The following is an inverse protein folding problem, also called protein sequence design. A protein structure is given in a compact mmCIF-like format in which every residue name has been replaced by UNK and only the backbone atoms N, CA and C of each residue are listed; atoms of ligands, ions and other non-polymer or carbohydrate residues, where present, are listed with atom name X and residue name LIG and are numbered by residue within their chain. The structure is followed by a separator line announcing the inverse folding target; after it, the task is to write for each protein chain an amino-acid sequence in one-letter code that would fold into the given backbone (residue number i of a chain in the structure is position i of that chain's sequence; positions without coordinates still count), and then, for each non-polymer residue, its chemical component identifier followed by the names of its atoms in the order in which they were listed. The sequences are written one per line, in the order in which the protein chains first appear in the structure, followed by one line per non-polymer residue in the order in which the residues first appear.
data_IF_397088041682
#
_entry.id   IF_397088041682
#
_cell.length_a   1.000
_cell.length_b   1.000
_cell.length_c   1.000
_cell.angle_alpha   90.00
_cell.angle_beta   90.00
_cell.angle_gamma   90.00
#
_symmetry.space_group_name_H-M   'P 1'
#
loop_
_entity.id
_entity.type
_entity.pdbx_description
1 polymer ?
#
# COMPACT_ATOMS: atom_id res chain seq x y z
N UNK A 1 -1.09 -10.44 12.47
CA UNK A 1 -0.30 -11.13 11.54
C UNK A 1 -0.38 -11.36 10.63
N UNK A 2 0.24 -12.00 9.76
CA UNK A 2 0.02 -12.11 8.00
C UNK A 2 -0.42 -13.49 8.12
N UNK A 3 -0.01 -13.97 9.04
CA UNK A 3 -0.14 -15.86 9.60
C UNK A 3 -1.62 -16.00 9.58
N UNK A 4 -2.20 -15.41 10.06
CA UNK A 4 -3.82 -14.92 10.61
C UNK A 4 -4.60 -15.08 8.93
N UNK A 5 -4.15 -13.74 8.20
CA UNK A 5 -4.70 -14.11 7.16
C UNK A 5 -4.36 -14.61 5.84
N UNK A 6 -3.10 -15.73 6.16
CA UNK A 6 -2.67 -16.53 4.75
C UNK A 6 -3.71 -17.61 5.58
N UNK A 7 -3.72 -18.17 6.88
CA UNK A 7 -4.83 -19.18 7.46
C UNK A 7 -6.06 -18.74 6.89
N UNK A 8 -6.10 -17.66 6.77
CA UNK A 8 -7.97 -17.64 6.71
C UNK A 8 -8.30 -17.82 4.95
N UNK A 9 -7.32 -16.57 4.45
CA UNK A 9 -7.67 -17.17 2.81
C UNK A 9 -7.05 -18.31 2.17
N UNK A 10 -6.55 -19.55 2.92
CA UNK A 10 -6.70 -20.64 2.49
C UNK A 10 -7.62 -21.42 2.87
N UNK A 11 -8.64 -21.21 3.97
CA UNK A 11 -10.14 -21.48 4.17
C UNK A 11 -10.83 -21.43 3.39
N UNK A 12 -10.87 -19.74 3.29
CA UNK A 12 -11.94 -19.04 2.01
C UNK A 12 -12.00 -19.72 0.94
N UNK A 13 -10.65 -20.05 0.33
CA UNK A 13 -10.48 -20.44 -0.95
C UNK A 13 -11.43 -22.08 -1.11
N UNK A 14 -10.59 -22.82 0.11
CA UNK A 14 -10.92 -24.58 0.31
C UNK A 14 -12.60 -24.10 0.38
N UNK A 15 -13.16 -23.48 1.22
CA UNK A 15 -14.31 -23.41 1.70
C UNK A 15 -15.31 -23.01 -0.01
N UNK A 16 -15.05 -22.23 -0.58
CA UNK A 16 -15.39 -21.78 -1.78
C UNK A 16 -15.56 -22.58 -2.98
N UNK A 17 -14.28 -23.37 -2.96
CA UNK A 17 -13.93 -24.57 -4.21
C UNK A 17 -14.84 -25.70 -3.43
N UNK A 18 -15.48 -25.99 -2.32
CA UNK A 18 -15.86 -27.75 -2.26
C UNK A 18 -17.02 -27.08 -2.59
N UNK A 19 -17.81 -25.06 -2.43
CA UNK A 19 -18.77 -24.87 -2.92
C UNK A 19 -19.44 -24.45 -4.42
N UNK A 20 -18.80 -25.10 -5.10
CA UNK A 20 -18.52 -24.39 -6.50
C UNK A 20 -18.70 -23.12 -6.92
N UNK A 21 -17.70 -22.23 -5.93
CA UNK A 21 -18.49 -20.60 -6.06
C UNK A 21 -17.23 -20.44 -6.33
N UNK A 22 -16.97 -19.24 -7.49
CA UNK A 22 -16.24 -18.59 -7.54
C UNK A 22 -15.98 -17.05 -7.08
N UNK A 23 -15.78 -17.43 -5.84
CA UNK A 23 -15.32 -15.86 -4.84
C UNK A 23 -13.94 -15.33 -4.76
N UNK A 24 -13.73 -14.50 -4.63
CA UNK A 24 -12.68 -13.53 -4.51
C UNK A 24 -12.23 -13.16 -3.35
N UNK A 25 -11.36 -12.72 -2.58
CA UNK A 25 -11.22 -11.92 -1.36
C UNK A 25 -10.61 -10.82 -2.40
N UNK A 26 -10.91 -9.41 -2.34
CA UNK A 26 -10.18 -8.21 -2.68
C UNK A 26 -9.65 -7.47 -1.84
N UNK A 27 -8.63 -7.53 -1.78
CA UNK A 27 -8.00 -6.69 -0.35
C UNK A 27 -7.90 -5.13 -1.06
N UNK A 28 -8.64 -4.42 0.39
CA UNK A 28 -8.97 -3.40 0.31
C UNK A 28 -7.15 -2.18 0.79
N UNK A 29 -6.95 -1.24 0.26
CA UNK A 29 -5.20 -0.94 0.62
C UNK A 29 -5.78 0.48 0.87
N UNK A 30 -4.95 1.33 2.00
CA UNK A 30 -5.07 2.92 2.11
C UNK A 30 -3.92 3.62 1.95
N UNK A 31 -3.38 4.11 0.58
CA UNK A 31 -2.27 4.79 0.89
C UNK A 31 -1.99 6.37 1.42
N UNK A 32 -0.93 6.61 1.65
CA UNK A 32 -0.65 7.79 2.25
C UNK A 32 -1.40 8.07 3.62
N UNK A 33 -1.87 6.77 4.35
CA UNK A 33 -1.84 6.84 5.92
C UNK A 33 -0.72 7.80 6.51
N UNK A 34 -1.36 8.46 7.85
CA UNK A 34 -0.20 8.84 8.47
C UNK A 34 1.27 7.69 9.35
N UNK A 35 2.04 8.43 8.84
CA UNK A 35 3.33 7.61 9.54
C UNK A 35 3.80 6.86 7.99
N UNK A 36 3.18 6.78 6.77
CA UNK A 36 3.43 5.78 5.89
C UNK A 36 4.52 6.90 5.05
N UNK A 37 5.18 6.34 4.40
CA UNK A 37 6.84 6.64 3.61
C UNK A 37 6.24 6.52 2.52
N UNK A 38 7.01 7.13 1.26
CA UNK A 38 6.83 6.44 -0.03
C UNK A 38 7.46 4.82 -0.36
N UNK A 39 8.61 5.27 0.49
CA UNK A 39 9.45 3.72 0.62
C UNK A 39 8.49 2.41 1.27
N UNK A 40 7.84 2.86 2.07
CA UNK A 40 7.15 1.92 2.49
C UNK A 40 5.53 1.50 1.48
N UNK A 41 5.81 2.15 0.94
CA UNK A 41 4.50 2.19 -0.16
C UNK A 41 4.73 1.26 -1.50
N UNK A 42 6.16 1.63 -1.75
CA UNK A 42 6.91 0.86 -2.60
C UNK A 42 7.12 -0.72 -2.39
N UNK A 43 7.67 -0.83 -0.74
CA UNK A 43 7.54 -1.96 -0.48
C UNK A 43 6.70 -2.92 -0.50
N UNK A 44 5.36 -2.19 0.11
CA UNK A 44 3.92 -2.86 -0.16
C UNK A 44 3.58 -3.37 -1.07
N UNK A 45 4.11 -2.37 -2.44
CA UNK A 45 3.21 -3.13 -3.91
C UNK A 45 4.18 -3.93 -4.29
N UNK A 46 5.35 -3.85 -3.80
CA UNK A 46 6.25 -5.17 -4.33
C UNK A 46 5.68 -6.56 -3.22
N UNK A 47 5.44 -6.53 -2.06
CA UNK A 47 4.86 -7.79 -2.01
C UNK A 47 3.66 -7.96 -2.32
N UNK A 48 2.46 -6.73 -2.54
CA UNK A 48 1.36 -7.15 -3.27
C UNK A 48 1.77 -8.17 -4.61
N UNK A 49 2.41 -7.28 -5.41
CA UNK A 49 3.16 -8.02 -6.62
C UNK A 49 3.25 -9.36 -6.49
N UNK A 50 4.26 -9.42 -5.27
CA UNK A 50 5.07 -11.09 -5.29
C UNK A 50 3.67 -11.91 -4.65
N UNK A 51 2.85 -11.78 -4.32
CA UNK A 51 1.82 -12.16 -3.52
C UNK A 51 0.58 -12.41 -4.94
N UNK A 52 0.85 -12.28 -6.09
CA UNK A 52 0.39 -12.59 -7.44
C UNK A 52 -1.00 -11.55 -7.33
N UNK A 53 -1.19 -10.29 -6.48
CA UNK A 53 -1.94 -8.92 -6.07
C UNK A 53 -2.10 -7.89 -7.42
N UNK A 54 -2.90 -7.69 -8.50
CA UNK A 54 -2.87 -6.87 -9.47
C UNK A 54 -3.88 -6.14 -8.44
N UNK A 55 -3.46 -4.95 -7.84
CA UNK A 55 -4.75 -3.42 -7.22
C UNK A 55 -5.28 -2.73 -8.68
N UNK A 56 -6.66 -3.08 -8.54
CA UNK A 56 -7.07 -1.81 -9.10
C UNK A 56 -7.57 -1.21 -8.40
N UNK A 57 -8.00 -1.11 -7.13
CA UNK A 57 -8.18 0.24 -6.46
C UNK A 57 -7.80 0.36 -5.09
N UNK A 58 -6.97 1.28 -4.93
CA UNK A 58 -6.49 1.93 -3.55
C UNK A 58 -7.28 3.33 -3.36
N UNK A 59 -7.12 3.00 -2.03
CA UNK A 59 -8.26 4.95 -1.58
C UNK A 59 -6.88 5.55 -1.14
N UNK A 60 -6.77 7.33 -1.37
CA UNK A 60 -5.91 8.00 -0.58
C UNK A 60 -6.61 7.95 0.80
N UNK A 61 -5.58 8.04 2.12
CA UNK A 61 -6.02 8.41 3.28
C UNK A 61 -6.94 9.64 3.06
N UNK A 62 -8.08 9.35 3.97
CA UNK A 62 -9.19 10.73 3.95
C UNK A 62 -8.86 11.36 5.43
N UNK A 63 -9.30 12.24 6.15
CA UNK A 63 -9.00 11.93 7.63
C UNK A 63 -10.84 12.38 7.58
N UNK A 64 -10.81 11.50 8.71
CA UNK A 64 -12.34 10.88 9.31
C UNK A 64 -12.46 11.57 10.65
N UNK A 65 -13.16 12.65 11.18
CA UNK A 65 -13.39 12.87 12.43
C UNK A 65 -13.24 11.99 13.36
N UNK A 66 -12.56 12.33 14.73
CA UNK A 66 -12.64 11.70 15.81
C UNK A 66 -11.61 9.80 15.59
N UNK A 67 -11.39 10.38 14.88
CA UNK A 67 -9.87 9.08 14.47
C UNK A 67 -8.60 9.44 15.05
N UNK A 68 -7.56 8.82 15.85
CA UNK A 68 -6.27 8.75 15.87
C UNK A 68 -5.34 9.56 14.56
N UNK A 69 -6.03 8.23 13.40
CA UNK A 69 -5.24 8.90 12.05
C UNK A 69 -5.58 10.31 11.57
N UNK A 70 -6.46 10.46 11.84
CA UNK A 70 -6.85 12.16 11.75
C UNK A 70 -6.38 12.98 12.88
N UNK A 71 -6.01 12.59 14.12
CA UNK A 71 -4.90 13.38 14.70
C UNK A 71 -3.97 13.99 14.43
N UNK A 72 -3.21 12.39 13.63
CA UNK A 72 -1.58 12.56 13.55
C UNK A 72 -1.75 13.21 12.60
N UNK A 73 -2.79 13.11 11.03
CA UNK A 73 -2.46 13.54 10.06
C UNK A 73 -2.55 15.48 10.20
N UNK A 74 -3.38 15.94 11.29
CA UNK A 74 -3.22 17.25 11.44
C UNK A 74 -2.35 17.94 12.32
N UNK A 75 -2.13 17.30 13.43
CA UNK A 75 -1.17 17.78 14.83
C UNK A 75 0.72 17.09 13.89
N UNK A 76 0.68 16.21 13.14
CA UNK A 76 1.93 15.80 13.40
C UNK A 76 2.56 14.59 14.06
N UNK A 77 1.72 14.49 15.37
CA UNK A 77 2.62 13.87 16.76
C UNK A 77 1.35 12.46 16.27
N UNK A 78 2.26 11.57 16.99
CA UNK A 78 1.33 10.78 17.75
C UNK A 78 0.69 10.38 18.84
N UNK A 79 -0.48 10.09 19.21
CA UNK A 79 -0.94 10.36 20.26
C UNK A 79 -0.79 9.75 21.51
N UNK A 80 -0.29 8.41 21.17
CA UNK A 80 0.35 7.54 22.42
C UNK A 80 1.47 7.72 22.84
N UNK A 81 2.17 8.33 22.04
CA UNK A 81 3.73 8.54 22.04
C UNK A 81 4.38 9.84 22.39
N UNK A 82 3.72 11.08 21.39
CA UNK A 82 4.02 11.89 20.94
C UNK A 82 4.99 12.27 20.37
N UNK A 83 5.62 11.62 19.98
CA UNK A 83 6.60 11.68 18.97
C UNK A 83 6.32 12.12 17.19
N UNK A 84 6.71 12.56 16.79
CA UNK A 84 6.51 13.39 15.47
C UNK A 84 6.26 12.62 14.69
N UNK A 85 5.73 12.63 13.82
CA UNK A 85 4.90 11.29 12.67
C UNK A 85 4.98 11.87 11.15
N UNK A 86 5.26 11.58 10.11
CA UNK A 86 5.24 11.94 8.92
C UNK A 86 3.81 12.12 8.52
N UNK A 87 3.40 12.62 7.59
CA UNK A 87 2.03 13.11 7.09
C UNK A 87 2.16 13.10 5.88
N UNK A 88 2.07 13.00 4.46
CA UNK A 88 1.80 12.92 3.02
C UNK A 88 0.41 13.77 3.30
N UNK A 89 0.87 15.86 3.03
CA UNK A 89 0.05 16.66 3.00
C UNK A 89 -0.45 17.28 1.42
N UNK A 90 0.69 17.13 0.70
CA UNK A 90 0.73 18.03 -0.94
C UNK A 90 0.05 16.75 -1.60
N UNK A 91 -0.82 17.31 -3.18
CA UNK A 91 -1.03 16.17 -3.53
C UNK A 91 -0.11 15.35 -4.26
N UNK A 92 0.99 15.81 -4.48
CA UNK A 92 2.14 15.18 -5.32
C UNK A 92 2.91 14.07 -4.52
N UNK A 93 3.04 14.85 -2.72
CA UNK A 93 3.54 13.26 -2.22
C UNK A 93 2.29 11.68 -2.19
N UNK A 94 1.16 12.54 -1.90
CA UNK A 94 0.18 11.39 -2.00
C UNK A 94 -0.18 10.84 -3.63
N UNK A 95 -0.01 11.11 -4.28
CA UNK A 95 0.46 10.79 -6.10
C UNK A 95 1.64 10.02 -5.89
N UNK A 96 2.71 10.11 -5.37
CA UNK A 96 3.77 9.89 -5.57
C UNK A 96 3.90 8.21 -4.49
N UNK A 97 3.03 8.30 -3.48
CA UNK A 97 2.80 6.92 -2.62
C UNK A 97 1.81 6.16 -3.50
N UNK A 98 0.85 6.59 -3.93
CA UNK A 98 -0.36 6.17 -4.32
C UNK A 98 0.19 5.37 -6.00
N UNK A 99 1.19 5.82 -6.95
CA UNK A 99 1.73 5.51 -7.82
C UNK A 99 2.08 4.06 -7.68
N UNK A 100 2.68 3.70 -6.58
CA UNK A 100 3.53 2.50 -6.70
C UNK A 100 2.76 1.56 -7.02
N UNK A 101 1.39 1.30 -6.41
CA UNK A 101 0.49 0.18 -6.51
C UNK A 101 -0.23 -0.41 -8.18
N UNK A 102 0.23 0.97 -8.72
CA UNK A 102 -0.31 0.59 -10.16
C UNK A 102 1.24 0.74 -11.20
N UNK A 103 2.12 0.02 -11.12
CA UNK A 103 2.96 -0.53 -11.13
C UNK A 103 3.43 -0.89 -12.63
N UNK A 104 2.16 -1.71 -12.76
CA UNK A 104 2.14 -2.14 -14.43
C UNK A 104 1.21 -1.41 -15.40
N UNK A 105 0.93 -0.48 -15.00
CA UNK A 105 0.53 1.08 -15.94
C UNK A 105 1.57 1.58 -16.58
N UNK A 106 1.59 1.74 -18.02
CA UNK A 106 2.72 1.87 -18.44
C UNK A 106 3.80 3.61 -18.51
N UNK A 107 2.06 4.12 -17.99
CA UNK A 107 2.45 6.01 -17.00
C UNK A 107 3.08 5.95 -16.52
N UNK A 108 2.96 4.97 -15.05
CA UNK A 108 3.59 5.31 -13.95
C UNK A 108 5.10 4.62 -14.02
N UNK A 109 5.70 3.84 -14.87
CA UNK A 109 6.79 3.00 -15.02
C UNK A 109 8.28 4.22 -14.38
N UNK A 110 8.25 4.73 -15.49
CA UNK A 110 9.11 5.89 -15.47
C UNK A 110 9.32 7.07 -14.30
N UNK A 111 8.01 7.41 -13.37
CA UNK A 111 8.09 7.87 -12.43
C UNK A 111 8.86 6.90 -11.29
N UNK A 112 8.04 5.87 -11.40
CA UNK A 112 8.27 4.73 -10.33
C UNK A 112 9.72 4.32 -10.50
N UNK A 113 10.61 4.28 -11.33
CA UNK A 113 12.03 3.88 -11.57
C UNK A 113 12.81 5.44 -11.17
N UNK A 114 11.99 6.59 -11.43
CA UNK A 114 12.93 7.98 -10.72
C UNK A 114 12.61 7.74 -9.21
N UNK A 115 11.86 7.87 -8.88
CA UNK A 115 11.52 7.63 -7.19
C UNK A 115 12.62 6.60 -6.60
N UNK A 116 12.30 5.60 -7.07
CA UNK A 116 13.00 3.81 -6.64
C UNK A 116 14.47 4.22 -6.52
N UNK A 117 15.08 4.67 -7.81
CA UNK A 117 16.29 5.15 -7.68
C UNK A 117 17.13 6.25 -6.97
N UNK A 118 16.35 7.48 -6.93
CA UNK A 118 16.32 8.00 -5.55
C UNK A 118 16.53 7.81 -3.87
N UNK A 119 15.66 6.76 -3.89
CA UNK A 119 15.73 6.32 -2.74
C UNK A 119 16.76 5.05 -2.69
N UNK A 120 17.39 4.45 -3.27
CA UNK A 120 18.31 3.88 -3.74
C UNK A 120 18.06 2.30 -3.57
N UNK A 121 16.76 2.25 -3.78
CA UNK A 121 15.52 0.97 -3.61
C UNK A 121 15.36 -0.28 -5.05
N UNK A 122 16.82 -0.51 -5.46
CA UNK A 122 17.06 -1.27 -6.80
C UNK A 122 16.18 -2.99 -6.40
N UNK A 123 16.09 -3.18 -5.02
CA UNK A 123 15.60 -4.76 -5.00
C UNK A 123 13.95 -4.73 -5.67
N UNK A 124 13.55 -3.35 -5.01
CA UNK A 124 12.02 -3.07 -4.73
C UNK A 124 12.07 -2.59 -6.90
N UNK A 125 12.68 -2.00 -7.17
CA UNK A 125 12.65 -1.52 -8.82
C UNK A 125 12.71 -3.02 -9.56
N UNK A 126 13.42 -3.79 -9.13
CA UNK A 126 13.70 -5.48 -10.23
C UNK A 126 12.66 -6.15 -9.76
N UNK A 127 11.58 -5.98 -9.05
CA UNK A 127 10.70 -6.53 -8.53
C UNK A 127 9.79 -6.19 -9.23
N UNK A 128 9.28 -4.96 -9.51
CA UNK A 128 7.89 -3.97 -9.89
C UNK A 128 8.43 -4.18 -11.07
N UNK A 129 9.48 -3.82 -12.11
CA UNK A 129 9.52 -3.33 -12.76
C UNK A 129 10.40 -3.87 -13.92
N UNK A 130 11.08 -4.68 -13.39
CA UNK A 130 12.15 -5.44 -14.32
C UNK A 130 12.15 -6.88 -14.52
N UNK A 131 11.05 -7.48 -13.87
CA UNK A 131 10.78 -9.15 -13.96
C UNK A 131 9.14 -8.86 -14.89
#
# INVERSE_FOLDING_TARGET
SFDLYDSFKKKFNKISEEAGLNQQIIPYFISSHPGSKEEDMAKLASDTKSAGLQLEQVQGFTPTPMTNATVMYYSGVNPYNLKPIYSAKSKQEKERQHMFFFWYKPEFRNKIKSVLNKLGRQDILNNLINK
#
